data_IF_562644190581
#
_entry.id   IF_562644190581
#
_cell.length_a   1.000
_cell.length_b   1.000
_cell.length_c   1.000
_cell.angle_alpha   90.00
_cell.angle_beta   90.00
_cell.angle_gamma   90.00
#
_symmetry.space_group_name_H-M   'P 1'
#
loop_
_entity.id
_entity.type
_entity.pdbx_description
1 polymer ?
#
# COMPACT_ATOMS: atom_id res chain seq x y z
N UNK A 1 29.71 20.73 3.15
CA UNK A 1 28.37 20.12 2.14
C UNK A 1 28.67 19.38 1.57
N UNK A 2 27.89 18.32 1.70
CA UNK A 2 27.59 17.40 0.24
C UNK A 2 27.01 17.43 -0.79
N UNK A 3 27.34 16.16 -1.35
CA UNK A 3 26.11 16.48 -3.14
C UNK A 3 24.89 17.11 -3.30
N UNK A 4 23.96 16.69 -1.96
CA UNK A 4 23.02 16.63 -2.19
C UNK A 4 22.70 17.68 -1.18
N UNK A 5 23.42 18.54 -0.27
CA UNK A 5 23.34 19.98 0.28
C UNK A 5 23.03 20.80 -0.98
N UNK A 6 24.61 20.68 -1.51
CA UNK A 6 24.98 21.37 -2.97
C UNK A 6 23.71 21.53 -4.03
N UNK A 7 22.75 20.25 -4.02
CA UNK A 7 21.69 19.84 -5.18
C UNK A 7 20.36 20.89 -4.08
N UNK A 8 20.49 21.19 -3.14
CA UNK A 8 19.16 21.37 -2.33
C UNK A 8 19.71 22.86 -2.38
N UNK A 9 20.56 23.35 -2.51
CA UNK A 9 20.67 25.19 -2.61
C UNK A 9 20.87 25.59 -3.58
N UNK A 10 20.54 25.13 -4.93
CA UNK A 10 20.40 25.22 -6.36
C UNK A 10 19.29 25.48 -6.92
N UNK A 11 18.24 24.76 -5.99
CA UNK A 11 16.45 24.11 -5.84
C UNK A 11 15.94 25.25 -5.09
N UNK A 12 16.56 25.57 -4.06
CA UNK A 12 15.98 26.25 -3.00
C UNK A 12 14.69 27.19 -2.88
N UNK A 13 14.81 28.15 -4.66
CA UNK A 13 13.64 28.78 -4.80
C UNK A 13 12.46 27.94 -5.20
N UNK A 14 12.77 26.98 -5.92
CA UNK A 14 11.71 26.05 -5.90
C UNK A 14 10.89 25.51 -5.09
N UNK A 15 8.96 25.54 -5.08
CA UNK A 15 8.56 25.25 -4.09
C UNK A 15 8.60 23.52 -3.99
N UNK A 16 8.88 23.02 -2.56
CA UNK A 16 8.52 22.04 -2.23
C UNK A 16 7.42 21.23 -1.96
N UNK A 17 6.95 20.31 -2.37
CA UNK A 17 5.87 19.63 -2.26
C UNK A 17 6.21 18.80 -0.96
N UNK A 18 5.72 18.44 0.10
CA UNK A 18 5.85 17.64 1.62
C UNK A 18 4.52 17.43 1.66
N UNK A 19 4.71 15.72 1.69
CA UNK A 19 3.19 14.78 1.73
C UNK A 19 3.67 14.24 3.40
N UNK A 20 2.88 14.42 4.34
CA UNK A 20 2.47 14.39 5.76
C UNK A 20 1.72 13.43 6.56
N UNK A 21 2.03 12.60 7.21
CA UNK A 21 0.86 11.73 7.71
C UNK A 21 1.14 11.78 9.46
N UNK A 22 -0.16 11.25 9.88
CA UNK A 22 0.06 11.12 11.43
C UNK A 22 1.20 10.02 11.63
N UNK A 23 1.91 10.23 12.48
CA UNK A 23 3.33 9.69 12.44
C UNK A 23 3.07 8.15 13.12
N UNK A 24 2.05 7.98 13.78
CA UNK A 24 1.50 6.75 14.78
C UNK A 24 0.85 6.10 13.26
N UNK A 25 0.07 6.34 12.73
CA UNK A 25 -0.39 5.76 11.63
C UNK A 25 0.46 5.29 10.54
N UNK A 26 1.17 6.06 10.69
CA UNK A 26 2.45 5.99 9.55
C UNK A 26 3.07 4.48 9.71
N UNK A 27 3.78 4.45 11.21
CA UNK A 27 4.29 3.52 11.55
C UNK A 27 3.71 2.12 11.78
N UNK A 28 1.94 2.26 12.33
CA UNK A 28 0.88 1.45 11.80
C UNK A 28 1.46 0.87 10.25
N UNK A 29 1.41 1.42 9.31
CA UNK A 29 1.36 1.38 8.20
C UNK A 29 2.93 0.76 7.60
N UNK A 30 3.77 1.13 8.44
CA UNK A 30 4.99 0.18 8.32
C UNK A 30 4.87 -0.51 8.75
N UNK A 31 4.22 -1.37 10.08
CA UNK A 31 4.67 -2.66 10.37
C UNK A 31 3.73 -3.69 9.95
N UNK A 32 2.50 -3.44 8.78
CA UNK A 32 1.79 -3.97 8.47
C UNK A 32 2.26 -4.64 6.92
N UNK A 33 3.19 -3.49 6.20
CA UNK A 33 3.78 -3.93 5.12
C UNK A 33 3.52 -5.57 4.73
N UNK A 34 3.61 -5.84 3.52
CA UNK A 34 3.42 -6.90 2.87
C UNK A 34 3.63 -6.90 1.53
N UNK A 35 4.26 -7.99 1.15
CA UNK A 35 4.41 -8.55 -0.53
C UNK A 35 4.18 -9.66 -0.69
N UNK A 36 3.79 -9.90 -2.20
CA UNK A 36 3.80 -11.63 -3.30
C UNK A 36 5.15 -12.22 -2.67
N UNK A 37 5.16 -13.42 -1.76
CA UNK A 37 6.38 -13.82 -1.64
C UNK A 37 6.73 -14.44 -2.85
N UNK A 38 8.57 -14.13 -2.85
CA UNK A 38 9.49 -14.44 -3.90
C UNK A 38 9.22 -13.21 -4.50
N UNK A 39 8.60 -12.33 -4.62
CA UNK A 39 7.95 -11.01 -5.32
C UNK A 39 7.56 -11.48 -6.67
N UNK A 40 7.15 -13.03 -7.10
CA UNK A 40 6.45 -13.10 -7.86
C UNK A 40 5.31 -11.92 -8.44
N UNK A 41 5.19 -11.64 -10.07
CA UNK A 41 4.71 -10.67 -10.77
C UNK A 41 3.39 -11.08 -11.04
N UNK A 42 3.73 -12.30 -11.84
CA UNK A 42 2.50 -13.33 -12.23
C UNK A 42 2.91 -14.63 -11.42
N UNK A 43 1.88 -15.19 -11.15
CA UNK A 43 1.58 -16.84 -10.38
C UNK A 43 0.59 -17.47 -11.40
N UNK A 44 1.12 -18.71 -11.36
CA UNK A 44 0.05 -19.73 -11.65
C UNK A 44 -0.22 -20.91 -10.65
N UNK A 45 -1.57 -21.03 -10.79
CA UNK A 45 -2.82 -22.15 -9.89
C UNK A 45 -3.06 -23.41 -10.79
N UNK A 46 -3.27 -24.23 -10.51
CA UNK A 46 -4.24 -24.92 -10.91
C UNK A 46 -5.66 -25.07 -10.75
N UNK A 47 -6.32 -25.41 -11.22
CA UNK A 47 -8.06 -25.03 -10.56
C UNK A 47 -8.65 -25.42 -9.70
N UNK A 48 -8.09 -26.90 -9.06
CA UNK A 48 -8.26 -27.45 -8.14
C UNK A 48 -7.31 -27.73 -7.19
N UNK A 49 -6.16 -26.42 -6.91
CA UNK A 49 -5.20 -26.52 -5.89
C UNK A 49 -5.41 -24.77 -5.38
N UNK A 50 -6.35 -24.10 -5.18
CA UNK A 50 -7.31 -22.93 -4.85
C UNK A 50 -5.91 -22.75 -3.81
N UNK A 51 -5.79 -23.54 -2.76
CA UNK A 51 -5.54 -23.20 -1.25
C UNK A 51 -4.05 -22.43 -1.24
N UNK A 52 -3.20 -22.86 -2.26
CA UNK A 52 -1.84 -21.89 -2.41
C UNK A 52 -1.83 -20.39 -2.66
N UNK A 53 -3.33 -20.00 -2.45
CA UNK A 53 -3.17 -18.38 -2.53
C UNK A 53 -2.72 -17.71 -1.19
N UNK A 54 -3.12 -18.59 -0.27
CA UNK A 54 -2.56 -18.05 1.13
C UNK A 54 -1.33 -17.91 1.32
N UNK A 55 -0.62 -18.95 0.86
CA UNK A 55 0.93 -18.99 0.84
C UNK A 55 1.58 -17.68 0.28
N UNK A 56 1.22 -16.61 -0.48
CA UNK A 56 1.20 -15.94 -1.47
C UNK A 56 1.29 -14.51 -0.87
N UNK A 57 1.06 -14.58 0.72
CA UNK A 57 1.04 -13.28 1.33
C UNK A 57 2.25 -13.49 2.30
N UNK A 58 3.30 -12.52 2.52
CA UNK A 58 3.94 -12.73 3.30
C UNK A 58 4.42 -11.09 4.09
N UNK A 59 4.37 -11.27 5.36
CA UNK A 59 4.70 -9.61 6.15
C UNK A 59 6.52 -9.46 5.86
N UNK A 60 7.09 -8.55 4.95
CA UNK A 60 8.39 -8.12 5.13
C UNK A 60 9.22 -7.58 5.86
N UNK A 61 8.68 -6.63 6.76
CA UNK A 61 9.19 -6.70 7.88
C UNK A 61 9.43 -7.82 9.13
N UNK A 62 11.20 -7.97 9.59
CA UNK A 62 11.13 -9.32 10.02
C UNK A 62 11.48 -9.31 11.34
N UNK A 63 11.90 -9.85 12.46
CA UNK A 63 12.35 -9.12 13.50
C UNK A 63 13.18 -7.96 13.68
N UNK A 64 13.92 -7.85 13.03
CA UNK A 64 15.22 -6.64 13.08
C UNK A 64 14.09 -5.63 12.05
N UNK A 65 13.07 -5.58 11.87
CA UNK A 65 11.99 -4.51 10.82
C UNK A 65 12.44 -4.04 9.58
N UNK A 66 13.41 -5.22 8.75
CA UNK A 66 14.32 -4.61 7.82
C UNK A 66 13.47 -5.54 6.64
N UNK A 67 13.12 -4.73 5.84
CA UNK A 67 12.52 -5.27 4.29
C UNK A 67 13.22 -6.38 4.18
N UNK A 68 12.66 -7.60 3.60
CA UNK A 68 12.93 -9.08 3.21
C UNK A 68 11.92 -9.96 2.74
N UNK A 69 11.84 -9.94 1.77
CA UNK A 69 10.20 -10.24 1.02
C UNK A 69 10.03 -11.97 0.40
N UNK A 70 11.29 -11.95 1.28
CA UNK A 70 11.49 -13.89 0.78
C UNK A 70 11.65 -14.06 2.69
N UNK A 71 10.42 -12.93 3.34
CA UNK A 71 10.64 -13.84 4.76
C UNK A 71 9.34 -14.74 4.50
N UNK A 72 9.03 -15.89 5.66
CA UNK A 72 8.13 -17.13 5.91
C UNK A 72 7.21 -16.12 6.84
N UNK A 73 7.36 -15.19 7.07
CA UNK A 73 6.29 -14.32 8.61
C UNK A 73 5.16 -14.10 7.41
N UNK A 74 3.80 -14.55 8.06
CA UNK A 74 2.25 -14.50 8.24
C UNK A 74 1.50 -13.63 9.15
N UNK A 75 2.26 -12.79 9.36
CA UNK A 75 1.65 -12.00 10.80
C UNK A 75 2.37 -11.09 10.42
N UNK A 76 1.72 -10.10 11.09
CA UNK A 76 2.67 -8.50 11.28
C UNK A 76 3.41 -8.64 12.87
N UNK A 77 4.46 -8.07 12.96
CA UNK A 77 5.12 -8.28 14.47
C UNK A 77 5.29 -6.98 15.08
N UNK A 78 4.50 -6.36 16.11
CA UNK A 78 4.38 -5.04 17.12
C UNK A 78 5.73 -4.74 17.82
N UNK A 79 6.43 -5.67 18.12
CA UNK A 79 7.97 -5.82 18.12
C UNK A 79 8.53 -5.47 17.29
N UNK A 80 8.56 -5.65 16.20
CA UNK A 80 9.61 -4.40 14.86
C UNK A 80 9.09 -2.86 15.72
N UNK A 81 8.85 -2.57 16.15
CA UNK A 81 8.79 -0.69 16.90
C UNK A 81 9.94 -0.79 17.60
N UNK A 82 10.57 -1.64 18.08
CA UNK A 82 11.77 -1.89 18.88
C UNK A 82 13.19 -1.29 17.75
N UNK A 83 13.05 -1.50 17.01
CA UNK A 83 14.06 -2.08 15.61
C UNK A 83 13.61 -0.75 15.02
N UNK A 84 12.53 -0.46 14.82
CA UNK A 84 12.47 0.74 13.21
C UNK A 84 12.84 1.88 14.53
N UNK A 85 12.84 2.31 15.99
CA UNK A 85 13.09 3.33 16.95
C UNK A 85 14.24 3.32 17.14
N UNK A 86 15.31 1.92 16.63
CA UNK A 86 16.80 2.48 16.56
C UNK A 86 17.75 3.13 15.63
N UNK A 87 18.39 3.85 16.57
CA UNK A 87 19.03 5.12 15.55
C UNK A 87 19.49 4.77 14.74
N UNK A 88 20.31 3.23 14.42
CA UNK A 88 20.75 2.66 13.15
C UNK A 88 19.71 1.80 12.28
N UNK A 89 18.69 1.82 12.71
CA UNK A 89 17.75 2.23 11.37
C UNK A 89 17.64 2.68 10.33
N UNK A 90 18.08 2.24 9.09
CA UNK A 90 18.05 2.82 7.96
C UNK A 90 16.54 4.21 7.46
N UNK A 91 15.67 3.49 8.09
CA UNK A 91 14.18 4.27 7.89
C UNK A 91 14.58 5.65 8.82
N UNK A 92 14.92 5.56 9.51
CA UNK A 92 15.52 6.78 10.57
C UNK A 92 15.93 7.92 10.25
N UNK A 93 17.14 7.09 9.53
CA UNK A 93 18.03 7.94 8.94
C UNK A 93 17.66 8.35 7.77
N UNK A 94 16.67 7.86 7.07
CA UNK A 94 15.81 8.70 5.64
C UNK A 94 14.86 10.08 6.22
N UNK A 95 14.26 9.56 7.41
CA UNK A 95 12.92 10.76 8.17
C UNK A 95 14.30 11.59 8.72
N UNK A 96 15.27 11.27 9.47
CA UNK A 96 16.57 12.32 9.80
C UNK A 96 16.67 13.55 8.52
N UNK A 97 17.71 12.62 7.53
CA UNK A 97 18.40 13.71 6.73
C UNK A 97 16.81 14.33 5.92
N UNK A 98 15.66 13.91 5.62
CA UNK A 98 14.76 14.42 5.55
C UNK A 98 14.23 16.48 5.73
N UNK A 99 14.68 16.13 7.38
CA UNK A 99 15.20 17.46 7.57
C UNK A 99 16.27 18.57 7.47
N UNK A 100 17.93 18.10 7.42
CA UNK A 100 18.40 18.37 6.57
C UNK A 100 18.26 18.62 4.80
N UNK A 101 17.24 18.37 4.29
CA UNK A 101 16.78 18.54 3.43
C UNK A 101 15.49 19.65 3.66
N UNK A 102 14.81 19.73 4.22
CA UNK A 102 13.84 21.04 4.19
C UNK A 102 14.19 22.16 5.24
N UNK A 103 15.17 22.21 5.18
CA UNK A 103 15.80 23.53 5.96
C UNK A 103 16.23 24.36 4.85
N UNK A 104 16.76 24.06 3.21
CA UNK A 104 16.89 24.78 2.57
C UNK A 104 15.16 25.34 1.87
N UNK A 105 14.90 24.47 2.27
CA UNK A 105 13.18 25.32 1.31
C UNK A 105 11.75 25.77 2.64
N UNK A 106 12.71 26.56 3.60
CA UNK A 106 11.84 26.97 4.90
C UNK A 106 10.87 27.69 4.27
N UNK A 107 10.98 28.59 3.49
CA UNK A 107 10.26 29.70 2.81
C UNK A 107 9.47 29.35 1.51
N UNK A 108 9.71 28.07 1.08
CA UNK A 108 9.14 27.46 -0.27
C UNK A 108 8.42 26.06 -0.06
N UNK A 109 7.93 25.51 1.47
CA UNK A 109 7.20 24.40 1.35
C UNK A 109 5.52 24.20 1.39
N UNK A 110 5.09 23.24 0.63
CA UNK A 110 3.91 23.31 0.95
C UNK A 110 3.26 21.78 1.44
N UNK A 111 3.00 21.61 2.22
CA UNK A 111 2.46 20.88 3.12
C UNK A 111 1.07 20.29 2.55
N UNK A 112 1.31 18.85 2.30
CA UNK A 112 -0.16 18.23 1.96
C UNK A 112 -0.52 17.12 3.30
N UNK A 113 -1.84 17.00 3.80
CA UNK A 113 -1.95 15.94 4.93
C UNK A 113 -2.26 14.66 3.71
N UNK A 114 -1.95 13.66 4.04
CA UNK A 114 -2.11 11.96 3.44
C UNK A 114 -3.69 12.02 3.19
N UNK A 115 -4.34 12.42 4.29
CA UNK A 115 -5.57 12.50 4.34
C UNK A 115 -6.63 13.22 3.08
N UNK A 116 -6.17 13.92 2.70
CA UNK A 116 -6.61 14.97 1.68
C UNK A 116 -6.60 14.49 0.54
N UNK A 117 -5.68 13.22 0.03
CA UNK A 117 -5.44 12.90 -0.95
C UNK A 117 -5.62 11.26 -1.26
N UNK A 118 -6.47 10.48 0.23
CA UNK A 118 -7.19 9.60 -0.15
C UNK A 118 -8.74 9.73 -0.98
N UNK A 119 -9.43 8.73 -1.00
CA UNK A 119 -10.53 8.52 -1.98
C UNK A 119 -10.84 10.17 -2.35
N UNK A 120 -12.33 9.82 -2.24
CA UNK A 120 -13.40 11.10 -2.84
C UNK A 120 -12.44 12.28 -2.90
N UNK A 121 -11.59 12.78 -1.88
CA UNK A 121 -11.20 14.37 -1.67
C UNK A 121 -9.88 13.85 -3.03
N UNK A 122 -9.04 13.20 -3.20
CA UNK A 122 -7.88 12.93 -4.11
C UNK A 122 -7.62 13.73 -5.61
N UNK A 123 -9.15 14.14 -6.35
CA UNK A 123 -8.81 14.80 -7.43
C UNK A 123 -9.01 16.32 -6.60
N UNK A 124 -9.98 16.48 -6.06
CA UNK A 124 -9.94 18.36 -6.13
C UNK A 124 -8.75 18.63 -5.39
N UNK A 125 -7.97 18.20 -4.32
CA UNK A 125 -6.87 18.51 -3.77
C UNK A 125 -5.84 18.58 -4.80
N UNK A 126 -6.19 17.26 -5.66
CA UNK A 126 -4.76 17.37 -6.50
C UNK A 126 -4.98 18.74 -8.12
N UNK A 127 -6.79 18.51 -8.39
CA UNK A 127 -6.88 19.97 -9.07
C UNK A 127 -6.23 21.00 -8.82
N UNK A 128 -6.73 21.49 -7.25
CA UNK A 128 -5.96 22.54 -6.36
C UNK A 128 -4.40 22.73 -6.41
N UNK A 129 -3.60 21.82 -6.19
CA UNK A 129 -2.21 21.75 -6.16
C UNK A 129 -1.44 21.88 -7.84
N UNK A 130 -2.40 21.11 -8.92
CA UNK A 130 -2.16 21.72 -10.39
C UNK A 130 -2.51 23.37 -10.27
N UNK A 131 -3.52 23.90 -10.00
CA UNK A 131 -3.46 25.44 -10.00
C UNK A 131 -2.46 25.97 -9.45
N UNK A 132 -2.56 25.90 -7.65
CA UNK A 132 -1.56 26.32 -7.35
C UNK A 132 0.10 26.44 -7.66
N UNK A 133 0.47 25.68 -8.63
CA UNK A 133 1.65 24.98 -9.09
C UNK A 133 1.74 25.01 -10.56
N UNK A 134 0.18 26.02 -11.17
CA UNK A 134 0.96 26.02 -12.58
C UNK A 134 1.38 24.79 -13.67
N UNK A 135 0.24 23.28 -12.86
CA UNK A 135 0.31 22.40 -13.88
C UNK A 135 -0.59 22.17 -14.91
N UNK A 136 -0.30 21.23 -15.67
CA UNK A 136 -1.60 20.62 -16.28
C UNK A 136 -2.41 19.77 -15.00
N UNK A 137 -4.08 20.38 -15.25
CA UNK A 137 -4.90 20.15 -14.53
C UNK A 137 -5.05 18.31 -15.05
N UNK A 138 -5.52 17.38 -13.84
CA UNK A 138 -5.80 16.04 -14.41
C UNK A 138 -6.70 15.68 -14.71
N UNK A 139 -7.38 14.99 -15.36
CA UNK A 139 -9.11 14.77 -16.12
C UNK A 139 -9.42 13.96 -15.18
N UNK A 140 -10.69 14.25 -14.80
CA UNK A 140 -11.74 13.79 -13.55
C UNK A 140 -11.06 11.67 -14.03
N UNK A 141 -11.10 11.01 -13.27
CA UNK A 141 -11.16 9.58 -13.30
C UNK A 141 -11.52 9.04 -12.30
N UNK A 142 -12.03 7.96 -11.95
CA UNK A 142 -12.27 6.88 -10.93
C UNK A 142 -10.94 6.23 -10.24
N UNK A 143 -9.53 6.65 -10.70
CA UNK A 143 -8.58 6.32 -10.75
C UNK A 143 -8.21 6.93 -9.27
N UNK A 144 -8.77 8.06 -8.94
CA UNK A 144 -8.38 8.97 -7.56
C UNK A 144 -8.98 8.34 -6.31
N UNK A 145 -9.82 8.12 -6.59
CA UNK A 145 -10.85 7.58 -5.46
C UNK A 145 -10.78 6.15 -4.91
N UNK A 146 -9.92 5.55 -6.30
CA UNK A 146 -9.24 4.04 -5.51
C UNK A 146 -8.00 3.72 -4.92
N UNK A 147 -7.78 2.78 -4.28
CA UNK A 147 -6.81 2.20 -3.76
C UNK A 147 -6.14 1.12 -4.44
N UNK A 148 -4.71 1.81 -4.93
CA UNK A 148 -4.10 0.98 -5.80
C UNK A 148 -3.67 0.08 -5.16
N UNK A 149 -2.39 0.40 -3.78
CA UNK A 149 -1.86 -0.84 -3.56
C UNK A 149 -2.79 -1.08 -2.21
N UNK A 150 -3.47 -2.42 -2.73
CA UNK A 150 -4.26 -3.09 -2.02
C UNK A 150 -3.69 -4.74 -1.86
N UNK A 151 -4.45 -5.92 -0.85
CA UNK A 151 -4.14 -7.00 -1.32
C UNK A 151 -4.10 -8.05 -2.23
N UNK A 152 -5.41 -7.02 -3.45
CA UNK A 152 -4.98 -8.04 -4.29
C UNK A 152 -4.34 -7.55 -5.13
N UNK A 153 -3.62 -6.49 -5.18
CA UNK A 153 -2.04 -6.27 -6.00
C UNK A 153 -1.08 -7.00 -5.48
N UNK A 154 -1.51 -7.45 -4.27
CA UNK A 154 -0.12 -9.08 -4.24
C UNK A 154 -0.82 -10.28 -4.54
N UNK A 155 -1.87 -10.41 -4.64
CA UNK A 155 -2.59 -12.00 -5.11
C UNK A 155 -2.96 -12.13 -6.53
N UNK A 156 -2.75 -10.45 -7.28
CA UNK A 156 -3.50 -11.02 -8.57
C UNK A 156 -2.04 -9.56 -9.05
N UNK A 157 -1.49 -10.07 -10.53
CA UNK A 157 -2.27 -11.34 -11.65
C UNK A 157 -2.34 -12.54 -11.14
N UNK A 158 -2.55 -13.57 -11.60
CA UNK A 158 -2.67 -14.89 -11.69
C UNK A 158 -3.12 -15.50 -12.74
N UNK A 159 -2.45 -17.02 -13.32
CA UNK A 159 -3.42 -17.58 -14.18
C UNK A 159 -3.42 -18.85 -13.64
N UNK A 160 -5.15 -18.68 -13.68
CA UNK A 160 -5.51 -20.12 -13.13
C UNK A 160 -5.47 -21.23 -14.87
N UNK A 161 -4.73 -22.40 -14.39
CA UNK A 161 -4.42 -23.37 -15.37
C UNK A 161 -5.55 -24.74 -15.26
N UNK A 162 -6.45 -25.18 -16.48
CA UNK A 162 -7.23 -26.11 -16.49
C UNK A 162 -6.41 -27.23 -17.45
N UNK A 163 -7.70 -28.25 -17.77
CA UNK A 163 -7.20 -29.55 -18.41
C UNK A 163 -7.14 -28.83 -20.18
N UNK A 164 -6.83 -29.38 -20.98
CA UNK A 164 -6.67 -29.44 -22.28
C UNK A 164 -6.01 -28.26 -22.77
N UNK A 165 -4.82 -27.54 -21.60
CA UNK A 165 -3.88 -26.56 -21.89
C UNK A 165 -5.05 -25.08 -21.71
N UNK A 166 -5.73 -24.81 -21.36
CA UNK A 166 -6.76 -23.64 -20.95
C UNK A 166 -6.29 -22.99 -19.63
N UNK A 167 -5.91 -21.74 -20.34
CA UNK A 167 -5.23 -20.55 -19.17
C UNK A 167 -6.71 -19.12 -19.45
N UNK A 168 -6.89 -19.42 -17.76
CA UNK A 168 -7.63 -18.19 -17.68
C UNK A 168 -6.64 -17.32 -16.94
N UNK A 169 -6.94 -15.85 -17.04
CA UNK A 169 -6.07 -14.38 -16.67
C UNK A 169 -7.32 -14.03 -15.88
N UNK A 170 -6.33 -13.74 -14.60
CA UNK A 170 -7.14 -13.21 -13.51
C UNK A 170 -6.42 -12.26 -12.95
N UNK A 171 -7.06 -10.72 -13.08
CA UNK A 171 -5.98 -9.86 -12.57
C UNK A 171 -7.13 -8.26 -11.95
N UNK A 172 -6.11 -7.54 -11.95
CA UNK A 172 -6.78 -6.30 -11.29
C UNK A 172 -6.47 -5.13 -12.46
N UNK A 173 -7.15 -4.25 -12.38
CA UNK A 173 -7.06 -2.77 -13.69
C UNK A 173 -5.69 -2.75 -13.16
N UNK A 174 -4.72 -2.53 -12.25
CA UNK A 174 -3.61 -2.10 -12.30
C UNK A 174 -2.29 -3.34 -12.97
N UNK A 175 -2.54 -4.60 -12.24
CA UNK A 175 -1.93 -5.26 -12.83
C UNK A 175 -1.58 -6.42 -13.97
N UNK A 176 -3.10 -5.58 -14.78
CA UNK A 176 -3.71 -6.64 -16.30
C UNK A 176 -2.35 -6.16 -16.98
N UNK A 177 -1.65 -4.82 -17.18
CA UNK A 177 -0.85 -4.32 -17.80
C UNK A 177 0.73 -5.35 -18.14
N UNK A 178 0.74 -6.22 -17.17
CA UNK A 178 2.05 -7.08 -16.83
C UNK A 178 1.65 -8.54 -17.47
N UNK A 179 0.19 -8.94 -17.42
CA UNK A 179 -0.38 -10.47 -18.11
C UNK A 179 0.27 -10.44 -19.64
N UNK A 180 0.27 -11.52 -20.07
CA UNK A 180 0.03 -11.67 -21.32
C UNK A 180 -0.86 -11.33 -22.08
N UNK A 181 -0.91 -10.08 -22.86
CA UNK A 181 -2.01 -10.10 -23.54
C UNK A 181 -2.46 -10.36 -25.00
N UNK A 182 -3.30 -11.48 -24.75
CA UNK A 182 -3.25 -11.90 -26.23
C UNK A 182 -4.51 -11.13 -27.29
N UNK A 183 -4.12 -10.54 -28.91
CA UNK A 183 -4.52 -10.16 -29.53
C UNK A 183 -5.91 -10.07 -29.71
N UNK A 184 -6.91 -11.41 -29.22
CA UNK A 184 -7.97 -11.63 -29.17
C UNK A 184 -8.12 -12.48 -28.11
N UNK A 185 -9.02 -11.90 -26.89
CA UNK A 185 -9.31 -12.11 -25.80
C UNK A 185 -10.95 -12.54 -25.66
N UNK A 186 -11.42 -13.05 -24.96
CA UNK A 186 -13.28 -13.31 -24.50
C UNK A 186 -12.93 -13.32 -22.69
N UNK A 187 -13.70 -11.72 -22.51
CA UNK A 187 -13.57 -11.55 -21.17
C UNK A 187 -15.44 -12.05 -20.57
N UNK A 188 -14.46 -12.92 -19.78
CA UNK A 188 -15.58 -13.70 -18.67
C UNK A 188 -16.14 -12.57 -17.21
N UNK A 189 -15.96 -11.29 -17.34
CA UNK A 189 -16.57 -10.25 -16.12
C UNK A 189 -17.83 -10.40 -15.78
N UNK A 190 -19.01 -9.78 -16.96
CA UNK A 190 -20.12 -10.30 -16.74
C UNK A 190 -20.86 -11.38 -15.89
N UNK A 191 -20.09 -12.49 -16.71
CA UNK A 191 -20.70 -13.72 -15.71
C UNK A 191 -20.19 -13.69 -14.56
N UNK A 192 -19.56 -13.17 -13.65
CA UNK A 192 -18.76 -13.03 -12.63
C UNK A 192 -18.99 -11.61 -11.48
N UNK A 193 -19.57 -10.55 -12.37
CA UNK A 193 -19.43 -9.43 -11.37
C UNK A 193 -20.39 -9.45 -10.15
N UNK A 194 -21.01 -10.64 -9.68
CA UNK A 194 -21.32 -10.75 -8.17
C UNK A 194 -20.59 -10.86 -7.07
N UNK A 195 -19.43 -10.67 -6.98
CA UNK A 195 -18.54 -11.11 -6.06
C UNK A 195 -17.38 -10.17 -5.99
N UNK A 196 -16.81 -8.99 -6.99
CA UNK A 196 -16.34 -7.91 -6.79
C UNK A 196 -16.65 -7.03 -7.55
N UNK A 197 -17.07 -5.81 -7.06
CA UNK A 197 -18.00 -4.90 -7.66
C UNK A 197 -16.91 -4.42 -8.97
N UNK A 198 -16.32 -3.67 -9.08
CA UNK A 198 -15.62 -3.30 -10.71
C UNK A 198 -13.95 -3.64 -10.76
N UNK A 199 -13.38 -3.86 -10.06
CA UNK A 199 -11.87 -3.82 -10.08
C UNK A 199 -11.11 -5.07 -10.53
N UNK A 200 -11.37 -5.92 -11.09
CA UNK A 200 -11.04 -7.09 -11.44
C UNK A 200 -11.64 -7.80 -12.84
N UNK A 201 -10.01 -7.99 -13.50
CA UNK A 201 -10.42 -8.23 -15.33
C UNK A 201 -10.07 -9.82 -15.33
N UNK A 202 -11.30 -10.75 -16.32
CA UNK A 202 -11.06 -12.13 -16.20
C UNK A 202 -11.21 -12.32 -17.38
N UNK A 203 -10.22 -12.96 -18.28
CA UNK A 203 -10.31 -13.35 -19.83
C UNK A 203 -9.95 -14.66 -19.69
N UNK A 204 -9.87 -15.21 -21.05
CA UNK A 204 -9.03 -16.19 -21.66
C UNK A 204 -8.84 -16.02 -23.39
N UNK A 205 -7.81 -16.77 -23.79
CA UNK A 205 -7.70 -16.98 -25.55
C UNK A 205 -9.64 -17.15 -25.62
N UNK A 206 -9.07 -16.03 -27.15
CA UNK A 206 -10.93 -16.54 -27.80
C UNK A 206 -10.90 -17.73 -28.18
N UNK A 207 -9.54 -18.28 -29.15
CA UNK A 207 -10.07 -19.46 -29.64
C UNK A 207 -10.22 -20.55 -28.41
N UNK A 208 -9.32 -20.52 -27.22
CA UNK A 208 -10.05 -21.62 -26.24
C UNK A 208 -11.35 -21.49 -25.88
N UNK A 209 -11.87 -20.35 -25.95
CA UNK A 209 -13.20 -20.09 -25.72
C UNK A 209 -13.87 -20.74 -26.54
N UNK A 210 -14.03 -20.32 -27.79
CA UNK A 210 -14.40 -21.07 -28.80
C UNK A 210 -14.37 -22.69 -28.93
N UNK A 211 -13.56 -23.62 -28.11
CA UNK A 211 -12.91 -24.97 -28.31
C UNK A 211 -14.49 -24.81 -26.93
N UNK A 212 -14.41 -24.53 -26.09
CA UNK A 212 -14.93 -24.64 -24.88
C UNK A 212 -16.45 -24.09 -24.97
N UNK A 213 -16.61 -23.18 -25.77
CA UNK A 213 -18.47 -22.05 -25.00
C UNK A 213 -19.47 -23.24 -25.32
N UNK A 214 -19.58 -24.44 -25.89
CA UNK A 214 -20.72 -24.90 -25.79
C UNK A 214 -20.96 -26.78 -25.43
N UNK A 215 -19.62 -26.50 -24.53
CA UNK A 215 -19.64 -27.85 -24.10
C UNK A 215 -19.75 -27.82 -22.06
N UNK A 216 -19.83 -28.60 -21.92
CA UNK A 216 -20.06 -28.67 -20.05
C UNK A 216 -18.56 -27.99 -19.28
N UNK A 217 -17.44 -28.21 -19.89
CA UNK A 217 -16.38 -27.32 -19.71
C UNK A 217 -16.03 -25.76 -19.59
N UNK A 218 -17.27 -25.10 -20.01
CA UNK A 218 -16.72 -23.87 -20.21
C UNK A 218 -18.47 -23.55 -18.75
N UNK A 219 -19.15 -24.07 -18.58
CA UNK A 219 -19.55 -24.48 -17.14
C UNK A 219 -18.76 -24.55 -15.92
N UNK A 220 -17.96 -25.29 -15.96
CA UNK A 220 -17.17 -26.16 -15.06
C UNK A 220 -16.24 -24.46 -14.57
N UNK A 221 -15.63 -24.26 -15.74
CA UNK A 221 -14.38 -23.02 -15.91
C UNK A 221 -14.90 -22.18 -15.08
N UNK A 222 -16.14 -21.64 -15.19
CA UNK A 222 -17.12 -20.75 -14.52
C UNK A 222 -16.94 -20.67 -12.94
N UNK A 223 -17.63 -21.82 -13.01
CA UNK A 223 -17.40 -22.47 -11.58
C UNK A 223 -16.43 -22.37 -10.45
N UNK A 224 -15.57 -23.02 -11.34
CA UNK A 224 -14.13 -22.64 -10.43
C UNK A 224 -13.82 -21.30 -10.52
N UNK A 225 -13.47 -20.60 -11.31
CA UNK A 225 -13.24 -19.28 -11.43
C UNK A 225 -14.36 -18.32 -9.89
N UNK A 226 -15.70 -18.62 -10.12
CA UNK A 226 -16.22 -18.04 -9.08
C UNK A 226 -16.00 -18.84 -7.78
N UNK A 227 -15.78 -20.13 -7.31
CA UNK A 227 -15.65 -20.83 -6.21
C UNK A 227 -13.72 -19.67 -5.44
N UNK A 228 -13.39 -19.50 -7.10
CA UNK A 228 -11.76 -19.06 -6.30
C UNK A 228 -11.71 -17.80 -6.42
N UNK A 229 -12.94 -16.89 -6.46
CA UNK A 229 -13.15 -15.58 -6.07
C UNK A 229 -13.57 -15.23 -5.27
N UNK A 230 -14.68 -16.31 -4.64
CA UNK A 230 -15.19 -16.29 -3.11
C UNK A 230 -14.07 -16.60 -2.21
N UNK A 231 -13.26 -17.53 -2.90
CA UNK A 231 -11.72 -18.01 -1.98
C UNK A 231 -10.31 -16.99 -1.44
N UNK A 232 -11.03 -15.66 -2.44
CA UNK A 232 -10.14 -14.27 -2.86
C UNK A 232 -10.45 -13.48 -2.16
N UNK A 233 -11.89 -13.05 -1.76
CA UNK A 233 -12.27 -12.09 -1.26
C UNK A 233 -12.39 -13.03 0.43
N UNK A 234 -12.55 -13.96 1.09
CA UNK A 234 -11.78 -14.46 2.17
C UNK A 234 -10.47 -14.26 2.86
N UNK A 235 -9.50 -14.44 1.77
CA UNK A 235 -8.13 -14.36 1.95
C UNK A 235 -7.48 -12.74 2.14
N UNK A 236 -8.48 -12.03 1.48
CA UNK A 236 -8.73 -10.46 1.78
C UNK A 236 -9.07 -10.02 2.77
N UNK A 237 -10.30 -10.82 3.59
CA UNK A 237 -10.57 -10.31 5.08
C UNK A 237 -9.67 -11.11 5.77
N UNK A 238 -9.37 -12.11 5.84
CA UNK A 238 -8.88 -12.74 6.77
C UNK A 238 -7.32 -11.76 6.98
N UNK A 239 -6.56 -11.21 6.48
CA UNK A 239 -5.53 -10.73 6.28
C UNK A 239 -5.69 -9.06 6.40
N UNK A 240 -6.73 -8.87 6.48
CA UNK A 240 -7.23 -7.27 6.96
C UNK A 240 -7.66 -7.58 8.70
N UNK A 241 -7.95 -8.82 9.08
CA UNK A 241 -8.11 -9.37 10.56
C UNK A 241 -6.78 -9.74 11.18
N UNK A 242 -5.26 -9.60 10.42
CA UNK A 242 -4.72 -9.49 10.73
C UNK A 242 -3.59 -8.59 11.30
N UNK A 243 -3.56 -7.46 10.86
CA UNK A 243 -3.18 -6.27 10.77
C UNK A 243 -3.05 -5.63 12.35
N UNK A 244 -1.96 -4.96 12.56
CA UNK A 244 -1.84 -4.00 13.67
C UNK A 244 -2.80 -2.77 13.46
N UNK A 245 -3.30 -3.27 14.56
CA UNK A 245 -4.70 -2.04 14.57
C UNK A 245 -3.81 -0.96 15.46
N UNK A 246 -4.19 0.41 15.29
CA UNK A 246 -3.68 1.50 15.62
C UNK A 246 -3.64 1.52 17.36
N UNK A 247 -4.62 0.95 17.90
CA UNK A 247 -4.95 0.55 19.09
C UNK A 247 -3.57 0.02 20.28
N UNK A 248 -3.31 -1.25 19.09
CA UNK A 248 -1.85 -2.15 19.60
C UNK A 248 -0.94 -1.22 19.46
N UNK A 249 -0.69 -0.24 18.97
CA UNK A 249 0.70 0.38 18.68
C UNK A 249 0.37 1.22 19.81
N UNK A 250 -0.72 2.07 20.40
CA UNK A 250 -0.76 2.93 21.40
C UNK A 250 -0.41 2.15 22.69
N UNK A 251 -1.10 0.80 22.64
CA UNK A 251 -0.86 0.37 23.85
C UNK A 251 0.68 -0.51 24.11
N UNK A 252 1.52 -0.67 22.51
CA UNK A 252 2.64 -0.92 22.76
C UNK A 252 3.28 0.04 23.33
N UNK A 253 3.23 1.44 23.36
CA UNK A 253 3.96 2.40 23.41
C UNK A 253 3.91 2.80 25.49
N UNK A 254 2.54 2.67 25.39
CA UNK A 254 1.90 2.73 27.05
C UNK A 254 2.70 1.50 28.36
N UNK A 255 2.93 0.14 27.44
CA UNK A 255 3.43 -0.56 28.34
C UNK A 255 5.03 -0.50 28.34
N UNK A 256 5.41 0.15 27.30
CA UNK A 256 7.05 0.20 26.94
C UNK A 256 7.91 1.64 27.12
N UNK A 257 7.32 2.39 28.07
CA UNK A 257 7.86 3.76 28.19
C UNK A 257 9.12 4.20 27.97
N UNK A 258 10.58 3.47 28.10
CA UNK A 258 11.76 4.00 27.16
C UNK A 258 11.66 3.94 26.13
N UNK A 259 10.61 2.77 25.12
CA UNK A 259 10.46 2.91 23.50
C UNK A 259 9.68 3.96 23.52
N UNK A 260 9.23 4.75 24.21
CA UNK A 260 7.88 5.57 23.61
C UNK A 260 8.46 7.12 24.39
N UNK A 261 9.26 6.80 25.17
CA UNK A 261 10.50 8.35 25.23
C UNK A 261 10.87 8.44 23.48
N UNK A 262 11.95 7.66 23.77
CA UNK A 262 13.31 7.45 22.18
C UNK A 262 12.08 7.63 20.61
N UNK A 263 11.04 7.03 20.78
CA UNK A 263 10.07 7.64 19.79
C UNK A 263 9.86 8.81 19.73
N UNK A 264 9.18 9.26 20.38
CA UNK A 264 9.14 10.90 21.12
C UNK A 264 10.22 11.95 20.64
N UNK A 265 11.46 11.56 21.14
CA UNK A 265 12.92 12.57 20.84
C UNK A 265 12.76 12.37 19.18
N UNK A 266 12.58 11.42 18.77
CA UNK A 266 12.95 10.90 17.34
C UNK A 266 11.37 12.30 16.35
N UNK A 267 10.37 11.58 17.12
CA UNK A 267 9.01 12.80 16.01
C UNK A 267 9.29 14.28 16.76
N UNK A 268 9.73 14.56 17.95
CA UNK A 268 10.15 15.88 18.34
C UNK A 268 11.20 16.98 17.33
N UNK A 269 12.31 15.92 16.89
CA UNK A 269 13.14 16.33 15.75
C UNK A 269 12.19 16.67 14.25
N UNK A 270 11.83 15.21 13.70
CA UNK A 270 11.28 14.99 12.09
C UNK A 270 10.22 16.13 12.09
N UNK A 271 9.40 16.70 13.15
CA UNK A 271 7.96 17.66 12.99
C UNK A 271 8.02 19.13 13.30
N UNK A 272 9.33 18.92 13.15
CA UNK A 272 9.80 20.77 13.23
C UNK A 272 9.32 21.70 12.43
N UNK A 273 9.55 21.17 11.12
CA UNK A 273 8.77 22.11 10.04
C UNK A 273 7.11 21.98 10.37
N UNK A 274 6.70 21.23 9.94
CA UNK A 274 5.44 20.70 10.26
C UNK A 274 4.80 21.62 11.04
N UNK A 275 5.32 21.33 12.41
CA UNK A 275 4.65 22.07 13.25
C UNK A 275 4.65 23.84 13.39
N UNK A 276 5.61 24.25 12.55
CA UNK A 276 5.87 25.44 12.23
C UNK A 276 5.05 26.23 11.55
N UNK A 277 4.88 25.67 9.94
CA UNK A 277 4.26 25.97 9.24
C UNK A 277 2.75 25.80 8.88
N UNK A 278 2.37 24.74 9.97
CA UNK A 278 1.21 24.09 9.58
C UNK A 278 0.44 23.28 10.83
N UNK A 279 0.48 24.03 11.78
CA UNK A 279 -0.11 23.37 13.34
C UNK A 279 -1.53 22.85 12.69
N UNK A 280 -1.87 23.33 12.19
CA UNK A 280 -3.45 22.87 11.46
C UNK A 280 -3.51 21.48 11.22
N UNK A 281 -2.81 21.17 10.65
CA UNK A 281 -2.19 19.64 10.21
C UNK A 281 -1.89 18.94 11.22
N UNK A 282 -1.16 18.98 12.37
CA UNK A 282 -0.55 18.49 13.75
C UNK A 282 -1.77 18.00 14.42
N UNK A 283 -2.58 19.32 14.60
CA UNK A 283 -4.04 19.36 15.19
C UNK A 283 -4.72 18.76 14.70
N UNK A 284 -4.95 18.32 13.69
CA UNK A 284 -5.37 17.12 12.93
C UNK A 284 -5.50 16.02 13.72
N UNK A 285 -3.99 15.61 13.63
CA UNK A 285 -3.72 14.30 13.51
C UNK A 285 -3.79 12.98 15.52
N UNK A 286 -5.32 12.59 15.32
CA UNK A 286 -5.80 12.11 16.18
C UNK A 286 -4.83 11.18 16.91
N UNK A 287 -3.72 10.00 16.02
CA UNK A 287 -3.59 9.22 17.31
C UNK A 287 -1.94 9.46 17.81
N UNK A 288 -1.45 10.53 17.10
CA UNK A 288 -0.55 11.50 17.79
C UNK A 288 -0.65 12.43 18.64
N UNK A 289 -1.66 13.05 19.30
CA UNK A 289 -1.79 13.48 20.10
C UNK A 289 -2.54 12.24 21.66
N UNK A 290 -2.78 11.20 21.10
CA UNK A 290 -3.16 10.29 21.51
C UNK A 290 -2.23 9.48 22.30
N UNK A 291 -0.77 9.55 21.57
CA UNK A 291 0.58 9.62 21.93
C UNK A 291 1.18 10.16 23.07
N UNK A 292 1.05 11.74 22.50
CA UNK A 292 1.51 12.66 22.99
C UNK A 292 1.35 12.64 24.96
N UNK A 293 -0.37 12.20 25.21
CA UNK A 293 -0.67 12.22 26.32
C UNK A 293 -0.05 11.02 27.18
N UNK A 294 0.32 9.80 25.79
CA UNK A 294 0.80 9.01 26.86
C UNK A 294 2.33 9.39 27.76
N UNK A 295 3.28 10.38 26.61
CA UNK A 295 4.43 10.70 26.97
C UNK A 295 4.58 11.63 28.17
N UNK A 296 3.37 12.02 28.20
CA UNK A 296 3.37 13.61 29.13
C UNK A 296 3.00 12.61 30.62
N UNK A 297 2.54 11.38 30.39
CA UNK A 297 2.41 10.45 31.65
C UNK A 297 3.61 9.24 32.01
N UNK A 298 4.99 9.44 31.53
CA UNK A 298 6.09 9.06 31.38
C UNK A 298 7.12 9.47 32.59
#
# INVERSE_FOLDING_TARGET
MDLNEKFCLLMQDAPLLVLVRDPLDALRSFLNVRASLNGEKIWTLRYDDLSKIRDKIVYVHDEKACYNPNSSQKYPLINGISQFINSTHWMLDFSLNRNRILKYYENNMYFIDMYEIVGQNCYETLKKIAQDFHLKIPEKSLIFEQQLYSILTMLLPCVMEFDDDIKVFISNYYSYKILPNPPKKHILNSQLSHIFDDNIFIFLEQNDYYKIKNTHIYDEILKHIDHFLLILKQVVEDEKCKEIKILDVLQYFKVKPKQAKIYKEILDKELIFIKKERPDIVDSWKYYKEFEKICENL
#
